data_IF_138503302752
#
_entry.id   IF_138503302752
#
_cell.length_a   1.000
_cell.length_b   1.000
_cell.length_c   1.000
_cell.angle_alpha   90.00
_cell.angle_beta   90.00
_cell.angle_gamma   90.00
#
_symmetry.space_group_name_H-M   'P 1'
#
loop_
_entity.id
_entity.type
_entity.pdbx_description
1 polymer ?
#
# COMPACT_ATOMS: atom_id res chain seq x y z
N UNK A 1 -33.47 16.64 -48.52
CA UNK A 1 -32.80 17.37 -47.21
C UNK A 1 -32.89 16.40 -46.05
N UNK A 2 -33.61 15.18 -46.17
CA UNK A 2 -33.73 14.92 -44.37
C UNK A 2 -32.34 13.77 -44.14
N UNK A 3 -32.02 13.27 -45.26
CA UNK A 3 -31.05 12.17 -44.73
C UNK A 3 -28.97 12.37 -44.55
N UNK A 4 -28.93 14.13 -44.84
CA UNK A 4 -27.97 14.65 -44.33
C UNK A 4 -27.85 14.96 -43.44
N UNK A 5 -29.30 15.61 -43.10
CA UNK A 5 -29.53 15.93 -41.41
C UNK A 5 -29.60 14.28 -40.64
N UNK A 6 -29.87 13.77 -40.91
CA UNK A 6 -29.98 12.23 -40.21
C UNK A 6 -28.44 12.06 -40.08
N UNK A 7 -27.97 11.88 -40.57
CA UNK A 7 -26.64 11.32 -40.67
C UNK A 7 -25.38 12.31 -39.76
N UNK A 8 -25.20 13.90 -39.69
CA UNK A 8 -25.39 14.90 -39.05
C UNK A 8 -25.15 14.52 -37.75
N UNK A 9 -26.99 14.15 -37.60
CA UNK A 9 -26.94 14.45 -35.86
C UNK A 9 -26.70 12.90 -35.20
N UNK A 10 -26.38 11.66 -35.91
CA UNK A 10 -25.87 10.43 -35.62
C UNK A 10 -24.41 10.54 -35.36
N UNK A 11 -23.78 11.04 -36.29
CA UNK A 11 -22.16 11.53 -36.22
C UNK A 11 -22.32 11.98 -34.99
N UNK A 12 -22.95 13.10 -34.34
CA UNK A 12 -22.84 14.22 -33.03
C UNK A 12 -23.32 13.58 -32.17
N UNK A 13 -24.34 12.66 -32.75
CA UNK A 13 -24.66 11.41 -31.13
C UNK A 13 -23.50 10.59 -31.36
N UNK A 14 -23.13 10.18 -32.15
CA UNK A 14 -21.40 8.91 -31.29
C UNK A 14 -20.46 9.71 -30.98
N UNK A 15 -20.09 10.50 -31.66
CA UNK A 15 -19.12 11.72 -30.87
C UNK A 15 -19.53 12.40 -29.65
N UNK A 16 -21.17 12.35 -29.10
CA UNK A 16 -21.44 12.65 -27.84
C UNK A 16 -21.26 11.56 -27.01
N UNK A 17 -21.89 10.15 -27.55
CA UNK A 17 -21.84 8.96 -26.88
C UNK A 17 -19.69 8.96 -26.75
N UNK A 18 -18.74 8.83 -27.72
CA UNK A 18 -17.69 8.68 -27.18
C UNK A 18 -16.84 9.70 -26.30
N UNK A 19 -17.43 10.95 -26.53
CA UNK A 19 -17.51 11.79 -25.19
C UNK A 19 -17.54 11.52 -23.98
N UNK A 20 -19.01 10.54 -23.95
CA UNK A 20 -19.18 10.19 -22.99
C UNK A 20 -18.36 8.56 -22.41
N UNK A 21 -17.87 7.74 -22.76
CA UNK A 21 -17.16 7.05 -22.26
C UNK A 21 -16.28 7.79 -21.01
N UNK A 22 -16.69 7.50 -19.68
CA UNK A 22 -16.10 8.56 -18.92
C UNK A 22 -15.16 8.22 -18.73
N UNK A 23 -13.63 9.25 -19.18
CA UNK A 23 -12.39 9.30 -18.52
C UNK A 23 -11.80 8.12 -17.60
N UNK A 24 -13.27 7.87 -16.55
CA UNK A 24 -12.89 7.18 -15.07
C UNK A 24 -12.31 6.29 -15.84
N UNK A 25 -13.17 5.47 -16.35
CA UNK A 25 -13.26 3.93 -17.42
C UNK A 25 -11.96 3.48 -17.54
N UNK A 26 -11.57 4.89 -18.55
CA UNK A 26 -10.04 4.52 -19.04
C UNK A 26 -8.84 4.36 -17.56
N UNK A 27 -8.86 5.12 -16.69
CA UNK A 27 -7.89 5.53 -15.80
C UNK A 27 -8.11 4.46 -14.70
N UNK A 28 -9.09 3.95 -14.46
CA UNK A 28 -9.47 2.89 -13.90
C UNK A 28 -9.45 1.57 -14.19
N UNK A 29 -8.98 1.51 -15.73
CA UNK A 29 -8.40 0.57 -16.29
C UNK A 29 -6.91 0.27 -16.45
N UNK A 30 -5.90 1.26 -16.35
CA UNK A 30 -5.29 1.37 -16.50
C UNK A 30 -4.68 1.30 -14.99
N UNK A 31 -4.93 1.61 -13.71
CA UNK A 31 -4.89 1.76 -12.22
C UNK A 31 -4.62 0.12 -12.07
N UNK A 32 -5.79 -0.87 -12.64
CA UNK A 32 -5.61 -2.02 -12.36
C UNK A 32 -4.82 -3.18 -12.97
N UNK A 33 -4.10 -2.47 -14.32
CA UNK A 33 -2.66 -3.01 -14.55
C UNK A 33 -1.66 -2.72 -14.16
N UNK A 34 -1.49 -1.83 -13.86
CA UNK A 34 -0.22 -1.31 -12.54
C UNK A 34 -0.06 -2.34 -11.07
N UNK A 35 -1.30 -2.24 -10.42
CA UNK A 35 -1.73 -3.19 -9.60
C UNK A 35 -1.11 -4.69 -9.84
N UNK A 36 -1.70 -5.10 -10.88
CA UNK A 36 -1.33 -6.37 -11.12
C UNK A 36 0.52 -6.56 -11.34
N UNK A 37 0.96 -5.62 -12.43
CA UNK A 37 2.30 -5.40 -12.68
C UNK A 37 3.18 -5.04 -11.36
N UNK A 38 3.05 -4.26 -10.56
CA UNK A 38 3.62 -3.63 -9.45
C UNK A 38 3.32 -5.67 -8.19
N UNK A 39 2.27 -5.71 -8.13
CA UNK A 39 1.88 -7.03 -7.27
C UNK A 39 3.01 -8.22 -8.25
N UNK A 40 2.92 -8.42 -9.07
CA UNK A 40 3.83 -9.58 -9.90
C UNK A 40 5.28 -9.48 -9.45
N UNK A 41 5.89 -7.67 -9.55
CA UNK A 41 6.96 -7.76 -9.22
C UNK A 41 7.33 -7.56 -7.70
N UNK A 42 6.73 -7.26 -6.99
CA UNK A 42 6.88 -7.92 -5.71
C UNK A 42 6.67 -9.54 -4.78
N UNK A 43 5.76 -10.04 -5.50
CA UNK A 43 6.28 -11.52 -5.32
C UNK A 43 7.39 -12.01 -6.09
N UNK A 44 7.91 -11.67 -7.34
CA UNK A 44 8.77 -12.43 -7.54
C UNK A 44 9.84 -11.99 -7.31
N UNK A 45 10.38 -10.63 -6.84
CA UNK A 45 11.74 -10.13 -5.70
C UNK A 45 11.78 -10.56 -4.34
N UNK A 46 10.48 -11.03 -4.61
CA UNK A 46 10.17 -11.93 -2.81
C UNK A 46 10.42 -10.64 -1.83
N UNK A 47 10.01 -9.47 -2.32
CA UNK A 47 10.10 -8.54 -1.15
C UNK A 47 8.64 -8.19 -0.21
N UNK A 48 9.24 -9.19 0.70
CA UNK A 48 7.91 -9.19 1.76
C UNK A 48 8.03 -8.25 3.17
N UNK A 49 7.33 -7.27 3.56
CA UNK A 49 7.60 -6.55 4.32
C UNK A 49 5.88 -6.32 4.97
N UNK A 50 5.58 -6.01 6.32
CA UNK A 50 4.60 -5.41 7.21
C UNK A 50 3.40 -5.08 6.20
N UNK A 51 4.15 -3.62 5.27
CA UNK A 51 3.44 -2.93 4.08
C UNK A 51 3.31 -3.42 2.76
N UNK A 52 3.63 -4.05 2.17
CA UNK A 52 3.72 -4.77 0.97
C UNK A 52 2.54 -5.78 1.18
N UNK A 53 3.09 -6.63 2.48
CA UNK A 53 1.63 -8.06 2.63
C UNK A 53 0.70 -7.28 3.00
N UNK A 54 0.04 -6.31 3.85
CA UNK A 54 -0.96 -5.31 3.87
C UNK A 54 -1.50 -5.38 2.06
N UNK A 55 -0.69 -4.43 1.59
CA UNK A 55 -1.19 -4.50 0.20
C UNK A 55 -1.81 -5.54 -0.86
N UNK A 56 -0.68 -6.24 -0.52
CA UNK A 56 -1.11 -7.27 -1.44
C UNK A 56 -2.58 -8.25 -0.51
N UNK A 57 -2.56 -8.51 0.23
CA UNK A 57 -3.91 -9.02 0.99
C UNK A 57 -5.22 -7.99 0.62
N UNK A 58 -4.81 -6.84 0.91
CA UNK A 58 -5.96 -5.67 0.09
C UNK A 58 -6.20 -5.79 -1.21
N UNK A 59 -5.20 -5.54 -1.75
CA UNK A 59 -5.97 -6.24 -3.29
C UNK A 59 -5.71 -7.23 -4.20
N UNK A 60 -6.40 -8.50 -2.65
CA UNK A 60 -6.65 -9.59 -3.36
C UNK A 60 -5.34 -10.38 -4.52
N UNK A 61 -3.93 -10.56 -4.36
CA UNK A 61 -2.99 -10.84 -4.80
C UNK A 61 -2.17 -11.23 -3.65
N UNK A 62 -2.35 -11.15 -2.45
CA UNK A 62 -1.47 -12.40 -1.57
C UNK A 62 -1.62 -13.66 -1.80
N UNK A 63 -0.66 -14.70 -2.21
CA UNK A 63 -0.63 -15.91 -2.35
C UNK A 63 -0.52 -16.67 -1.03
N UNK A 64 -1.43 -17.66 -1.05
CA UNK A 64 -1.49 -18.75 0.25
C UNK A 64 -0.25 -19.63 0.54
N UNK A 65 0.52 -19.25 -0.21
CA UNK A 65 2.66 -19.89 0.06
C UNK A 65 2.73 -18.78 0.22
N UNK A 66 3.03 -17.70 0.06
CA UNK A 66 3.79 -16.28 0.62
C UNK A 66 2.75 -15.87 2.07
N UNK A 67 1.87 -16.20 1.94
CA UNK A 67 1.10 -15.70 3.05
C UNK A 67 1.41 -16.94 4.30
N UNK A 68 1.71 -17.66 3.88
CA UNK A 68 2.34 -18.59 5.00
C UNK A 68 3.72 -18.61 5.27
N UNK A 69 4.28 -18.46 4.40
CA UNK A 69 5.83 -18.27 4.73
C UNK A 69 5.88 -17.02 5.67
N UNK A 70 5.39 -16.11 4.55
CA UNK A 70 4.95 -14.32 5.92
C UNK A 70 4.80 -14.58 7.79
N UNK A 71 3.77 -15.53 7.49
CA UNK A 71 3.27 -16.08 9.06
C UNK A 71 4.53 -16.60 9.92
N UNK A 72 5.17 -17.19 9.56
CA UNK A 72 6.26 -17.88 10.13
C UNK A 72 7.22 -16.75 10.39
N UNK A 73 7.76 -15.59 9.62
CA UNK A 73 8.57 -14.42 9.89
C UNK A 73 7.65 -14.06 11.08
N UNK A 74 6.32 -13.83 11.05
CA UNK A 74 5.54 -13.27 12.40
C UNK A 74 5.53 -13.70 13.31
N UNK A 75 6.14 -15.07 13.45
CA UNK A 75 5.97 -16.04 14.75
C UNK A 75 7.26 -15.97 15.20
N UNK A 76 8.21 -15.56 14.35
CA UNK A 76 9.99 -15.61 14.59
C UNK A 76 10.07 -14.22 15.09
N UNK A 77 9.06 -13.02 15.00
CA UNK A 77 9.71 -11.96 15.50
C UNK A 77 8.52 -11.60 17.04
N UNK A 78 7.73 -12.68 16.92
CA UNK A 78 7.05 -12.41 18.60
C UNK A 78 7.95 -12.44 19.99
N UNK A 79 9.13 -13.44 19.32
CA UNK A 79 10.10 -13.70 20.70
C UNK A 79 11.28 -12.32 21.29
N UNK A 80 11.02 -10.89 19.89
CA UNK A 80 11.37 -9.86 20.08
C UNK A 80 10.79 -8.72 21.12
N UNK A 81 11.48 -7.97 21.36
CA UNK A 81 10.73 -6.88 22.11
C UNK A 81 10.17 -5.69 21.07
N UNK A 82 9.26 -5.74 20.71
CA UNK A 82 8.02 -4.86 19.65
C UNK A 82 7.39 -3.75 20.80
N UNK A 83 7.59 -2.85 20.04
CA UNK A 83 7.13 -1.55 20.80
C UNK A 83 7.20 -0.68 19.74
N UNK A 84 6.00 0.43 20.06
CA UNK A 84 5.80 1.94 18.92
C UNK A 84 5.31 1.22 17.99
N UNK A 85 5.72 1.40 16.09
CA UNK A 85 5.48 1.20 15.40
C UNK A 85 5.93 -0.08 14.74
N UNK A 86 6.87 -0.66 15.22
CA UNK A 86 7.34 -2.43 14.95
C UNK A 86 6.23 -3.17 15.58
N UNK A 87 5.74 -2.95 17.07
CA UNK A 87 4.53 -3.83 17.07
C UNK A 87 3.28 -3.51 16.32
N UNK A 88 2.18 -1.78 16.14
CA UNK A 88 2.04 -1.36 15.27
C UNK A 88 1.66 -2.39 14.24
N UNK A 89 2.83 -1.99 13.32
CA UNK A 89 2.80 -2.97 11.93
C UNK A 89 2.88 -4.70 11.81
N UNK A 90 3.25 -5.00 13.26
CA UNK A 90 2.89 -6.27 13.16
C UNK A 90 1.13 -6.65 13.10
N UNK A 91 1.03 -5.97 13.89
CA UNK A 91 -0.73 -5.86 13.96
C UNK A 91 -1.26 -5.95 12.78
N UNK A 92 -1.02 -4.78 11.60
CA UNK A 92 -1.49 -4.37 10.17
C UNK A 92 -1.47 -6.19 9.79
N UNK A 93 -0.39 -6.56 10.11
CA UNK A 93 0.19 -8.05 8.86
C UNK A 93 -0.55 -8.93 9.63
N UNK A 94 -0.74 -9.02 10.72
CA UNK A 94 -1.21 -10.54 11.47
C UNK A 94 -2.87 -10.41 10.65
N UNK A 95 -3.07 -9.26 10.72
CA UNK A 95 -5.00 -8.95 10.19
C UNK A 95 -4.68 -8.72 8.87
N UNK A 96 -3.91 -8.37 8.48
CA UNK A 96 -3.98 -8.77 6.86
C UNK A 96 -3.72 -9.97 6.42
N UNK A 97 -2.84 -10.96 6.93
CA UNK A 97 -2.90 -12.46 6.49
C UNK A 97 -4.18 -13.44 6.86
N UNK A 98 -5.06 -12.45 7.59
CA UNK A 98 -6.25 -13.35 7.95
C UNK A 98 -6.15 -13.76 9.24
N UNK A 99 -5.00 -13.08 9.93
CA UNK A 99 -5.27 -14.14 11.63
C UNK A 99 -5.80 -13.10 12.48
N UNK A 100 -5.89 -13.34 13.71
CA UNK A 100 -6.40 -12.79 14.89
C UNK A 100 -5.34 -12.12 15.58
N UNK A 101 -5.51 -10.70 15.54
CA UNK A 101 -4.32 -10.03 16.37
C UNK A 101 -4.92 -9.84 18.03
N UNK A 102 -5.99 -10.38 18.33
CA UNK A 102 -6.10 -10.99 19.22
C UNK A 102 -5.56 -11.86 19.99
N UNK A 103 -5.52 -12.82 19.68
CA UNK A 103 -5.11 -13.97 19.91
C UNK A 103 -3.64 -15.03 18.95
N UNK A 104 -2.75 -13.95 18.51
CA UNK A 104 -2.35 -14.53 17.60
C UNK A 104 -0.62 -15.79 18.13
N UNK A 105 -0.60 -16.85 17.89
CA UNK A 105 0.01 -17.87 18.43
C UNK A 105 -0.18 -17.73 20.20
N UNK A 106 -1.70 -17.56 20.91
CA UNK A 106 -1.87 -17.24 22.37
C UNK A 106 -1.13 -16.01 22.65
N UNK A 107 -1.18 -14.85 21.99
CA UNK A 107 -0.42 -13.18 22.25
C UNK A 107 -1.55 -12.50 21.87
N UNK A 108 -1.80 -11.43 22.49
CA UNK A 108 -2.61 -10.42 22.50
C UNK A 108 -1.85 -8.87 21.65
N UNK A 109 -1.87 -8.82 20.02
CA UNK A 109 -1.01 -8.03 20.14
C UNK A 109 -1.81 -6.95 20.33
N UNK A 110 -3.23 -6.50 20.48
CA UNK A 110 -4.24 -5.26 20.23
C UNK A 110 -4.01 -4.74 22.18
N UNK A 111 -4.00 -5.89 22.88
CA UNK A 111 -3.06 -5.54 23.85
C UNK A 111 -2.04 -5.02 24.33
N UNK A 112 -1.50 -5.68 23.83
CA UNK A 112 0.21 -4.77 23.55
C UNK A 112 0.22 -3.35 23.03
N UNK A 113 -0.50 -2.61 22.16
CA UNK A 113 -0.72 -2.16 21.44
C UNK A 113 -1.02 -0.40 21.91
N UNK A 114 -2.48 -1.12 23.41
CA UNK A 114 -2.97 -0.31 23.76
C UNK A 114 -2.64 0.11 25.22
N UNK A 115 -1.61 -0.63 25.74
CA UNK A 115 -0.67 -0.64 26.87
C UNK A 115 0.55 0.00 26.50
N UNK A 116 0.74 0.38 25.74
CA UNK A 116 2.74 0.68 25.01
C UNK A 116 2.50 1.96 25.16
N UNK A 117 3.70 2.08 26.38
CA UNK A 117 3.99 3.77 27.09
C UNK A 117 5.15 4.27 25.99
N UNK A 118 5.10 3.70 24.53
CA UNK A 118 6.21 3.91 23.73
C UNK A 118 5.37 4.72 22.43
N UNK A 119 4.04 4.94 22.71
CA UNK A 119 3.53 5.63 21.46
C UNK A 119 3.29 7.12 21.89
N UNK A 120 4.85 7.95 21.89
CA UNK A 120 4.76 9.26 21.82
C UNK A 120 4.72 9.84 20.70
N UNK A 121 5.76 9.47 19.97
CA UNK A 121 5.43 10.53 18.66
C UNK A 121 4.38 10.36 17.49
N UNK A 122 4.42 11.24 16.71
CA UNK A 122 2.91 10.99 16.05
C UNK A 122 2.90 10.14 15.28
N UNK A 123 4.21 9.54 14.38
CA UNK A 123 3.90 8.33 13.54
C UNK A 123 3.74 7.07 14.30
N UNK A 124 3.82 6.92 15.80
CA UNK A 124 3.48 5.95 16.14
C UNK A 124 1.55 5.99 16.81
N UNK A 125 1.31 7.21 16.90
CA UNK A 125 0.17 7.65 17.45
C UNK A 125 -0.64 7.69 16.05
N UNK A 126 -0.40 7.34 14.92
CA UNK A 126 -1.04 7.39 13.32
C UNK A 126 -0.85 6.13 13.55
N UNK A 127 0.00 5.05 13.64
CA UNK A 127 0.09 3.80 13.42
C UNK A 127 -0.80 3.32 14.36
N UNK A 128 -0.78 3.70 15.58
CA UNK A 128 -1.23 3.21 16.83
C UNK A 128 -2.80 3.27 16.04
N UNK A 129 -3.26 4.01 15.93
CA UNK A 129 -4.68 4.24 15.75
C UNK A 129 -4.98 3.28 14.44
N UNK A 130 -4.41 3.37 13.61
CA UNK A 130 -4.48 2.38 12.53
C UNK A 130 -4.42 1.00 12.46
N UNK A 131 -4.00 0.77 13.44
CA UNK A 131 -3.55 -0.63 14.33
C UNK A 131 -4.57 -1.33 14.82
N UNK A 132 -5.42 -0.32 15.31
CA UNK A 132 -6.66 -0.59 16.53
C UNK A 132 -8.03 -0.58 15.68
N UNK A 133 -7.92 0.28 14.03
CA UNK A 133 -8.51 0.14 13.10
C UNK A 133 -8.60 -0.99 12.15
N UNK A 134 -7.75 -1.58 12.35
CA UNK A 134 -7.41 -3.19 11.25
C UNK A 134 -8.49 -4.18 11.60
N UNK A 135 -9.33 -4.14 12.63
CA UNK A 135 -10.79 -4.99 13.02
C UNK A 135 -11.76 -4.31 13.90
N UNK A 136 -12.46 -5.00 14.49
CA UNK A 136 -13.26 -5.07 15.62
C UNK A 136 -12.83 -5.08 16.98
N UNK A 137 -11.98 -4.45 17.94
CA UNK A 137 -11.49 -4.97 18.90
C UNK A 137 -12.18 -4.92 20.02
N UNK A 138 -12.60 -5.07 21.01
CA UNK A 138 -12.66 -4.83 22.55
C UNK A 138 -11.90 -4.25 23.26
N UNK A 139 -11.59 -2.97 23.52
CA UNK A 139 -10.43 -1.91 24.08
C UNK A 139 -11.09 -1.83 25.61
N UNK A 140 -10.17 -1.69 26.63
CA UNK A 140 -10.99 -1.06 27.60
C UNK A 140 -11.15 0.07 27.97
N UNK A 141 -11.96 0.97 28.00
CA UNK A 141 -12.20 2.32 28.51
C UNK A 141 -10.55 3.06 29.07
N UNK A 142 -10.55 2.12 29.91
CA UNK A 142 -9.17 2.68 31.08
C UNK A 142 -8.07 2.31 30.45
N UNK A 143 -8.30 1.42 29.25
CA UNK A 143 -6.55 1.04 28.16
C UNK A 143 -5.47 2.28 28.56
N UNK A 144 -4.89 2.52 28.57
CA UNK A 144 -3.51 3.68 28.06
C UNK A 144 -3.98 4.37 26.76
N UNK A 145 -3.98 3.35 25.73
CA UNK A 145 -4.80 4.08 24.54
C UNK A 145 -5.79 3.17 24.23
N UNK A 146 -6.44 4.03 23.77
CA UNK A 146 -7.97 3.93 23.07
C UNK A 146 -8.07 4.59 21.74
N UNK A 147 -8.87 3.97 20.75
CA UNK A 147 -8.97 4.99 19.33
C UNK A 147 -9.04 6.48 19.55
N UNK A 148 -9.98 6.99 20.62
CA UNK A 148 -10.34 8.36 20.71
C UNK A 148 -9.42 9.07 21.41
N UNK A 149 -8.11 8.08 22.39
CA UNK A 149 -7.07 9.30 22.33
C UNK A 149 -5.95 8.94 21.82
N UNK A 150 -6.02 8.27 20.73
CA UNK A 150 -4.98 8.56 19.85
C UNK A 150 -5.18 9.62 18.83
N UNK A 151 -6.75 9.17 18.49
CA UNK A 151 -7.44 10.69 17.49
C UNK A 151 -7.35 11.78 17.86
N UNK A 152 -7.87 11.92 19.53
CA UNK A 152 -7.31 13.52 20.08
C UNK A 152 -5.99 13.62 20.19
N UNK A 153 -5.19 13.18 19.99
CA UNK A 153 -3.77 13.13 19.71
C UNK A 153 -3.29 13.67 18.11
N UNK A 154 -3.56 13.23 17.87
CA UNK A 154 -3.23 13.45 16.15
C UNK A 154 -3.83 14.43 15.66
N UNK A 155 -4.87 14.86 16.30
CA UNK A 155 -5.75 16.48 16.22
C UNK A 155 -5.26 17.56 16.29
N UNK A 156 -5.00 17.24 18.18
CA UNK A 156 -3.98 18.45 18.87
C UNK A 156 -2.77 18.63 18.35
N UNK A 157 -2.33 17.85 17.28
CA UNK A 157 -0.98 17.95 16.62
C UNK A 157 -1.29 18.53 14.96
N UNK A 158 -2.59 18.58 14.28
CA UNK A 158 -2.73 19.59 13.31
C UNK A 158 -2.61 20.73 13.17
N UNK A 159 -2.07 21.28 12.15
CA UNK A 159 -1.30 22.71 12.29
C UNK A 159 -2.10 23.53 11.72
N UNK A 160 -2.16 25.15 12.39
CA UNK A 160 -3.14 25.92 11.99
C UNK A 160 -3.73 26.07 10.80
N UNK A 161 -3.10 25.66 9.27
CA UNK A 161 -3.45 25.89 8.32
C UNK A 161 -3.34 24.74 7.68
N UNK A 162 -3.90 23.81 8.16
CA UNK A 162 -3.81 22.34 8.07
C UNK A 162 -2.16 21.10 7.88
N UNK A 163 -2.72 19.84 7.95
CA UNK A 163 -1.67 18.84 7.64
C UNK A 163 -1.08 18.73 9.07
N UNK A 164 -0.03 17.67 9.15
CA UNK A 164 0.81 17.56 10.21
C UNK A 164 2.26 17.53 10.06
N UNK A 165 3.30 17.55 11.01
CA UNK A 165 4.43 17.32 10.72
C UNK A 165 5.27 16.74 11.79
N UNK A 166 6.27 16.34 11.46
CA UNK A 166 7.29 15.11 12.38
C UNK A 166 7.88 16.49 13.80
N UNK A 167 8.33 17.82 13.42
CA UNK A 167 8.45 18.62 13.44
C UNK A 167 7.28 19.61 14.85
N UNK A 168 5.88 19.36 14.79
CA UNK A 168 4.87 19.85 15.12
C UNK A 168 4.53 21.26 14.14
N UNK A 169 5.76 21.92 13.85
CA UNK A 169 6.06 23.24 12.99
C UNK A 169 5.48 23.32 11.45
N UNK A 170 6.19 22.43 10.57
CA UNK A 170 5.60 22.71 9.90
C UNK A 170 5.12 21.58 9.10
N UNK A 171 3.94 21.40 8.02
CA UNK A 171 3.45 21.13 7.26
C UNK A 171 4.42 19.95 6.49
N UNK A 172 4.98 18.23 6.93
CA UNK A 172 5.41 17.49 6.01
C UNK A 172 4.13 16.96 5.22
N UNK A 173 4.57 16.77 3.97
CA UNK A 173 3.37 16.04 3.10
C UNK A 173 3.37 14.98 3.35
N UNK A 174 4.76 13.78 3.53
CA UNK A 174 4.46 12.41 4.42
C UNK A 174 3.40 12.00 5.57
N UNK A 175 4.02 13.15 6.21
CA UNK A 175 3.44 12.93 7.61
C UNK A 175 1.65 13.35 7.56
N UNK A 176 1.72 14.52 6.53
CA UNK A 176 -0.11 14.72 6.38
C UNK A 176 -1.04 13.58 5.46
N UNK A 177 -0.28 13.11 4.56
CA UNK A 177 -0.59 11.48 4.13
C UNK A 177 -1.16 10.79 4.70
N UNK A 178 0.11 10.80 6.14
CA UNK A 178 -0.12 9.35 6.70
C UNK A 178 -1.23 9.57 7.67
N UNK A 179 -1.42 10.77 8.63
CA UNK A 179 -2.41 11.51 9.24
C UNK A 179 -4.04 11.26 8.43
N UNK A 180 -4.49 11.43 7.44
CA UNK A 180 -5.18 11.60 6.72
C UNK A 180 -5.32 9.82 6.28
N UNK A 181 -4.43 9.05 6.49
CA UNK A 181 -4.94 7.78 5.98
C UNK A 181 -5.93 7.23 7.47
N UNK A 182 -4.56 7.71 8.81
CA UNK A 182 -6.01 7.30 9.86
C UNK A 182 -6.90 8.23 10.38
N UNK A 183 -7.02 9.35 10.05
CA UNK A 183 -8.20 9.63 9.83
C UNK A 183 -9.24 9.44 8.94
N UNK A 184 -9.40 8.86 8.05
CA UNK A 184 -9.95 7.75 7.15
C UNK A 184 -11.11 7.27 7.76
N UNK A 185 -10.83 6.45 9.17
CA UNK A 185 -11.77 5.91 9.45
C UNK A 185 -13.08 6.56 10.26
N UNK A 186 -12.45 7.66 10.65
CA UNK A 186 -13.18 8.69 11.00
C UNK A 186 -13.91 10.22 10.76
N UNK A 187 -13.81 10.27 9.59
CA UNK A 187 -14.10 10.93 8.26
C UNK A 187 -15.64 11.47 8.50
N UNK A 188 -16.46 11.03 9.23
CA UNK A 188 -18.28 11.22 9.23
C UNK A 188 -18.49 11.87 11.04
N UNK A 189 -17.41 12.31 11.43
CA UNK A 189 -16.88 13.08 12.45
C UNK A 189 -16.91 14.73 11.83
N UNK A 190 -17.60 15.64 12.41
CA UNK A 190 -17.47 16.69 12.28
C UNK A 190 -16.15 17.46 12.55
N UNK A 191 -15.32 17.17 13.91
CA UNK A 191 -14.32 17.48 14.11
C UNK A 191 -13.40 16.89 13.36
N UNK A 192 -13.28 15.79 12.86
CA UNK A 192 -12.36 15.14 12.04
C UNK A 192 -12.64 15.54 10.72
N UNK A 193 -13.51 15.75 10.00
CA UNK A 193 -13.74 16.18 8.66
C UNK A 193 -13.39 17.80 8.67
N UNK A 194 -13.26 18.90 9.73
CA UNK A 194 -12.74 20.10 9.29
C UNK A 194 -10.84 20.27 9.75
N UNK A 195 -10.24 19.20 10.13
CA UNK A 195 -9.20 18.75 9.92
C UNK A 195 -8.59 18.42 8.51
N UNK A 196 -9.28 17.43 8.17
CA UNK A 196 -8.93 16.49 6.83
C UNK A 196 -9.22 18.16 5.88
N UNK A 197 -10.38 18.92 6.21
CA UNK A 197 -10.71 19.91 4.55
C UNK A 197 -9.25 20.74 4.61
N UNK A 198 -8.67 21.13 5.56
CA UNK A 198 -7.70 22.03 5.90
C UNK A 198 -6.58 21.23 5.26
N UNK A 199 -5.96 19.79 5.58
CA UNK A 199 -4.88 19.45 4.80
C UNK A 199 -5.48 19.05 3.62
N UNK A 200 -6.60 18.78 2.76
CA UNK A 200 -6.50 18.57 1.79
C UNK A 200 -6.54 20.13 0.85
N UNK A 201 -6.67 21.13 1.30
CA UNK A 201 -6.87 22.26 0.82
C UNK A 201 -5.09 22.80 0.79
N UNK A 202 -4.48 22.36 1.59
CA UNK A 202 -3.18 22.60 2.11
C UNK A 202 -2.27 21.85 1.10
N UNK A 203 -2.95 20.35 0.59
CA UNK A 203 -2.13 19.68 -0.66
C UNK A 203 -2.63 20.04 -1.84
N UNK A 204 -3.46 20.64 -1.71
CA UNK A 204 -4.42 21.00 -3.36
C UNK A 204 -3.49 22.88 -3.60
N UNK A 205 -3.19 23.41 -2.42
CA UNK A 205 -2.47 24.69 -2.80
C UNK A 205 -1.24 24.28 -2.99
N UNK A 206 0.21 23.30 -2.71
CA UNK A 206 1.13 23.51 -2.73
C UNK A 206 1.19 22.43 -4.14
N UNK A 207 0.44 21.47 -4.81
CA UNK A 207 0.25 20.64 -5.83
C UNK A 207 1.09 20.97 -6.67
N UNK A 208 2.23 20.85 -7.43
CA UNK A 208 3.16 21.60 -8.49
C UNK A 208 2.39 21.39 -10.00
N UNK A 209 2.46 22.19 -10.76
CA UNK A 209 1.97 22.04 -12.03
C UNK A 209 1.44 20.57 -12.76
N UNK A 210 2.62 20.01 -12.36
CA UNK A 210 2.47 18.10 -13.07
C UNK A 210 1.86 17.19 -11.96
N UNK A 211 1.16 17.76 -10.93
CA UNK A 211 0.88 16.88 -10.07
C UNK A 211 1.66 16.55 -9.02
N UNK A 212 3.16 16.69 -9.11
CA UNK A 212 4.15 16.19 -7.74
C UNK A 212 3.56 17.02 -6.68
N UNK A 213 4.39 16.95 -5.74
CA UNK A 213 4.69 17.21 -4.75
C UNK A 213 6.28 17.82 -3.98
N UNK A 214 6.44 18.76 -3.83
CA UNK A 214 7.87 18.95 -3.20
C UNK A 214 7.78 18.73 -1.69
N UNK A 215 7.97 17.59 -1.46
CA UNK A 215 8.97 17.31 0.28
C UNK A 215 9.96 16.87 -0.18
N UNK A 216 10.96 17.43 0.00
CA UNK A 216 12.50 17.79 0.21
C UNK A 216 12.88 17.11 -0.97
N UNK A 217 12.22 17.52 -2.25
CA UNK A 217 12.29 17.50 -3.55
C UNK A 217 11.14 16.61 -4.13
N UNK A 218 10.96 16.94 -5.27
CA UNK A 218 9.70 15.96 -5.72
C UNK A 218 10.41 14.40 -5.96
N UNK A 219 9.45 13.68 -5.26
CA UNK A 219 9.77 12.43 -5.67
C UNK A 219 8.78 10.95 -5.30
N UNK A 220 8.76 10.21 -5.85
CA UNK A 220 7.10 9.21 -5.93
C UNK A 220 6.76 8.44 -4.59
N UNK A 221 7.85 8.87 -3.91
CA UNK A 221 7.35 8.56 -1.90
C UNK A 221 6.31 9.05 -1.45
N UNK A 222 6.94 10.73 -1.31
CA UNK A 222 5.53 12.05 -1.08
C UNK A 222 4.10 11.54 -2.19
N UNK A 223 4.28 11.65 -3.46
CA UNK A 223 3.26 11.48 -4.48
C UNK A 223 2.53 10.24 -3.74
N UNK A 224 3.16 8.89 -3.61
CA UNK A 224 2.17 7.69 -2.56
C UNK A 224 1.53 8.46 -1.57
N UNK A 225 2.28 8.77 -1.00
CA UNK A 225 1.78 9.02 1.02
C UNK A 225 0.50 9.93 0.69
N UNK A 226 0.43 11.11 -0.32
CA UNK A 226 -0.52 11.87 -0.33
C UNK A 226 -1.71 11.41 -0.71
N UNK A 227 -1.81 10.57 -2.13
CA UNK A 227 -2.63 9.78 -2.63
C UNK A 227 -3.10 8.62 -1.67
N UNK A 228 -2.43 7.86 -0.73
CA UNK A 228 -3.32 6.77 0.59
C UNK A 228 -3.56 7.71 1.45
N UNK A 229 -3.18 8.84 1.22
CA UNK A 229 -4.25 9.89 2.69
C UNK A 229 -5.70 10.53 2.02
N UNK A 230 -5.29 10.93 0.69
CA UNK A 230 -6.33 11.78 -0.01
C UNK A 230 -7.57 10.19 0.06
N UNK A 231 -7.33 9.34 -0.55
CA UNK A 231 -7.99 8.15 -1.15
C UNK A 231 -8.72 7.86 0.71
N UNK A 232 -8.14 7.43 1.86
CA UNK A 232 -8.48 7.19 2.85
C UNK A 232 -9.73 7.74 3.20
N UNK A 233 -9.54 9.14 2.97
CA UNK A 233 -10.42 10.44 3.40
C UNK A 233 -11.78 10.28 2.11
N UNK A 234 -11.74 9.68 0.98
CA UNK A 234 -12.43 9.88 -0.12
C UNK A 234 -12.52 10.61 -0.91
N UNK A 235 -11.07 11.27 -1.05
CA UNK A 235 -10.52 12.14 -2.26
C UNK A 235 -10.24 11.86 -3.61
N UNK A 236 -10.98 11.70 -4.81
CA UNK A 236 -10.39 11.88 -6.09
C UNK A 236 -8.89 12.57 -6.62
N UNK A 237 -8.14 11.81 -6.64
CA UNK A 237 -6.90 12.58 -6.43
C UNK A 237 -6.74 13.20 -8.44
N UNK A 238 -8.02 12.15 -9.21
CA UNK A 238 -8.01 13.03 -10.58
C UNK A 238 -8.65 13.88 -11.28
N UNK A 239 -9.14 14.24 -9.89
CA UNK A 239 -10.11 15.28 -10.03
C UNK A 239 -10.11 16.71 -9.47
N UNK A 240 -11.19 17.85 -9.48
CA UNK A 240 -10.71 18.99 -8.68
C UNK A 240 -10.68 18.86 -7.11
N UNK A 241 -9.71 19.59 -6.25
CA UNK A 241 -8.75 20.66 -6.94
C UNK A 241 -7.15 19.68 -7.17
N UNK A 242 -7.29 18.53 -7.22
CA UNK A 242 -6.27 18.09 -7.60
C UNK A 242 -6.27 18.03 -9.31
N UNK A 243 -6.56 18.40 -9.97
CA UNK A 243 -6.72 18.37 -11.64
C UNK A 243 -5.94 19.68 -12.46
N UNK A 244 -4.60 19.59 -13.14
CA UNK A 244 -4.48 20.75 -13.92
C UNK A 244 -4.22 20.10 -15.11
N UNK A 245 -4.86 20.57 -15.77
CA UNK A 245 -4.84 20.16 -17.55
C UNK A 245 -4.34 19.03 -17.87
N UNK A 246 -4.60 18.03 -17.25
CA UNK A 246 -4.73 16.34 -17.60
C UNK A 246 -3.24 16.00 -16.83
N UNK A 247 -2.99 16.50 -15.87
CA UNK A 247 -1.83 16.52 -14.75
C UNK A 247 -2.50 16.18 -13.07
N UNK A 248 -1.92 15.41 -12.27
CA UNK A 248 -2.55 14.88 -11.26
C UNK A 248 -1.97 13.85 -10.17
N UNK A 249 -2.11 13.68 -9.41
CA UNK A 249 -1.04 13.21 -8.16
C UNK A 249 -0.79 11.86 -8.97
N UNK A 250 -1.86 10.93 -8.94
CA UNK A 250 -1.73 9.48 -9.48
C UNK A 250 -1.12 8.99 -11.33
N UNK A 251 -0.62 9.89 -11.63
CA UNK A 251 -0.18 10.34 -13.26
C UNK A 251 1.09 10.47 -12.63
N UNK A 252 1.38 11.73 -11.86
CA UNK A 252 2.81 11.82 -11.48
C UNK A 252 3.21 10.71 -10.95
N UNK A 253 2.75 10.45 -10.05
CA UNK A 253 2.63 8.72 -9.50
C UNK A 253 3.41 7.67 -10.53
N UNK A 254 2.27 7.49 -12.11
CA UNK A 254 2.94 6.52 -12.78
C UNK A 254 3.75 6.59 -13.40
N UNK A 255 4.10 8.16 -13.58
CA UNK A 255 5.75 8.73 -14.03
C UNK A 255 7.24 8.11 -13.75
N UNK A 256 6.79 7.58 -12.21
CA UNK A 256 7.84 7.02 -11.48
C UNK A 256 8.08 5.28 -12.27
N UNK A 257 6.72 4.71 -12.41
CA UNK A 257 6.79 3.11 -12.78
C UNK A 257 7.94 2.81 -13.75
N UNK A 258 8.46 2.04 -13.82
CA UNK A 258 9.31 1.23 -14.64
C UNK A 258 8.80 0.65 -15.19
N UNK A 259 9.12 -0.30 -16.61
CA UNK A 259 8.38 -1.78 -17.30
C UNK A 259 8.51 -2.96 -16.67
N UNK A 260 8.87 -3.09 -15.26
CA UNK A 260 8.90 -4.38 -14.55
C UNK A 260 8.20 -4.57 -13.64
N UNK A 261 7.42 -2.83 -13.27
CA UNK A 261 6.10 -2.63 -12.59
C UNK A 261 6.92 -2.48 -11.28
N UNK A 262 7.97 -2.11 -11.18
CA UNK A 262 9.11 -1.41 -9.69
C UNK A 262 8.73 0.28 -9.64
N UNK A 263 9.01 0.64 -9.16
CA UNK A 263 9.00 1.90 -8.71
C UNK A 263 10.52 2.73 -8.43
N UNK A 264 11.08 3.80 -9.77
CA UNK A 264 12.08 4.84 -8.92
C UNK A 264 11.52 5.79 -7.63
N UNK A 265 12.40 6.66 -7.07
CA UNK A 265 12.28 7.06 -6.17
C UNK A 265 12.37 8.46 -7.28
N UNK A 266 13.47 9.64 -7.54
CA UNK A 266 13.90 9.95 -8.45
C UNK A 266 13.10 10.06 -9.74
N UNK A 267 12.54 11.44 -10.74
CA UNK A 267 12.47 10.86 -12.18
C UNK A 267 13.78 10.59 -13.08
N UNK A 268 14.75 11.28 -12.41
CA UNK A 268 16.06 11.16 -12.99
C UNK A 268 16.67 9.40 -12.58
N UNK A 269 15.98 8.67 -11.93
CA UNK A 269 17.07 7.97 -11.26
C UNK A 269 16.68 6.73 -12.83
N UNK A 270 17.23 5.76 -12.64
CA UNK A 270 17.38 4.46 -13.25
C UNK A 270 17.25 3.32 -12.97
N UNK A 271 17.21 2.92 -11.82
CA UNK A 271 17.04 2.04 -10.88
C UNK A 271 15.53 1.94 -9.80
N UNK A 272 15.49 1.13 -9.81
CA UNK A 272 14.04 1.00 -8.68
C UNK A 272 14.91 1.21 -7.10
N UNK A 273 13.32 1.38 -6.15
CA UNK A 273 13.65 1.39 -5.44
C UNK A 273 12.54 1.07 -4.52
N UNK A 274 13.07 0.16 -3.57
CA UNK A 274 12.08 -0.62 -2.99
C UNK A 274 10.99 -0.26 -2.35
N UNK A 275 11.25 0.70 -1.39
CA UNK A 275 10.61 1.39 -0.65
C UNK A 275 9.22 2.43 -1.58
N UNK A 276 9.70 3.03 -2.61
CA UNK A 276 9.02 3.46 -3.57
C UNK A 276 8.34 2.99 -4.35
N UNK A 277 8.19 1.60 -4.95
CA UNK A 277 7.95 0.43 -5.17
C UNK A 277 6.72 -0.10 -4.20
N UNK A 278 7.05 -0.49 -2.78
CA UNK A 278 6.09 -0.24 -2.21
C UNK A 278 5.29 0.70 -1.44
N UNK A 279 5.28 2.09 -1.30
CA UNK A 279 4.56 2.75 -0.87
C UNK A 279 3.76 3.16 -2.50
N UNK A 280 4.51 3.20 -3.53
CA UNK A 280 3.22 3.32 -4.81
C UNK A 280 1.95 2.43 -5.27
N UNK A 281 2.73 1.25 -4.65
CA UNK A 281 1.50 0.08 -4.60
C UNK A 281 0.61 0.13 -3.78
N UNK A 282 0.69 0.52 -2.64
CA UNK A 282 -0.20 0.97 -1.32
C UNK A 282 -0.80 2.21 -1.96
N UNK A 283 -0.47 3.18 -2.73
CA UNK A 283 -1.02 4.11 -3.02
C UNK A 283 -2.44 3.66 -4.55
N UNK A 284 -1.62 2.69 -4.83
CA UNK A 284 -2.43 2.43 -5.97
C UNK A 284 -3.54 1.20 -5.95
N UNK A 285 -3.43 -0.06 -4.50
CA UNK A 285 -4.35 0.07 -3.95
C UNK A 285 -5.50 0.99 -3.17
N UNK A 286 -4.63 1.83 -2.51
CA UNK A 286 -5.86 2.63 -2.05
C UNK A 286 -6.87 3.63 -2.72
N UNK A 287 -5.90 3.75 -4.11
CA UNK A 287 -6.94 4.44 -4.79
C UNK A 287 -7.88 3.63 -5.40
N UNK A 288 -7.55 2.30 -6.05
CA UNK A 288 -8.69 1.33 -6.22
C UNK A 288 -9.59 1.23 -5.74
N UNK A 289 -9.57 1.42 -4.50
CA UNK A 289 -10.55 0.93 -3.42
C UNK A 289 -11.24 2.51 -2.63
N UNK A 290 -10.88 3.28 -3.62
CA UNK A 290 -12.06 4.67 -3.43
C UNK A 290 -12.82 4.65 -2.87
N UNK A 291 -13.53 4.64 -1.81
CA UNK A 291 -14.89 4.52 -1.28
C UNK A 291 -15.55 3.63 -1.78
N UNK A 292 -14.79 2.59 -1.17
CA UNK A 292 -15.03 1.34 -1.37
C UNK A 292 -14.98 0.61 0.12
N UNK A 293 -13.79 0.59 0.43
CA UNK A 293 -13.29 0.24 1.39
C UNK A 293 -11.43 1.15 2.11
N UNK A 294 -11.11 0.82 3.28
CA UNK A 294 -10.17 1.83 3.62
C UNK A 294 -8.71 0.75 3.56
N UNK A 295 -7.35 1.17 3.13
CA UNK A 295 -6.55 0.22 2.80
C UNK A 295 -6.31 -0.60 3.92
N UNK A 296 -6.41 -0.36 5.06
CA UNK A 296 -6.06 -1.19 6.43
C UNK A 296 -6.83 -1.39 7.09
N UNK A 297 -8.63 -1.37 6.34
CA UNK A 297 -9.10 -2.23 6.96
C UNK A 297 -9.51 -3.67 6.53
N UNK A 298 -9.21 -4.63 7.51
CA UNK A 298 -9.42 -5.97 7.27
C UNK A 298 -9.94 -6.74 8.13
N UNK A 299 -11.11 -5.81 8.79
CA UNK A 299 -12.55 -6.08 9.48
C UNK A 299 -12.30 -7.66 9.25
N UNK A 300 -11.92 -8.77 10.53
CA UNK A 300 -11.78 -10.06 10.29
C UNK A 300 -13.65 -10.64 9.63
N UNK A 301 -13.66 -11.08 8.58
CA UNK A 301 -15.28 -12.28 8.58
C UNK A 301 -15.10 -13.61 9.13
N UNK A 302 -15.38 -13.55 10.39
CA UNK A 302 -14.99 -14.86 10.99
C UNK A 302 -15.60 -16.31 9.69
N UNK A 303 -14.79 -17.23 9.40
CA UNK A 303 -15.02 -18.10 8.10
C UNK A 303 -16.15 -18.83 8.72
N UNK A 304 -17.38 -18.37 7.99
CA UNK A 304 -18.47 -19.06 8.08
C UNK A 304 -18.17 -20.60 8.45
N UNK A 305 -18.54 -21.22 9.21
CA UNK A 305 -18.23 -22.60 9.50
C UNK A 305 -19.00 -23.05 8.51
N UNK A 306 -18.86 -24.09 7.58
CA UNK A 306 -19.78 -24.69 6.96
C UNK A 306 -20.10 -25.83 7.69
N UNK A 307 -21.28 -25.86 8.07
CA UNK A 307 -22.31 -26.69 9.02
C UNK A 307 -21.94 -28.27 9.00
N UNK A 308 -20.82 -28.91 9.59
CA UNK A 308 -19.95 -30.11 8.93
C UNK A 308 -21.51 -31.14 8.66
N UNK A 309 -21.15 -31.89 7.65
CA UNK A 309 -22.50 -32.38 6.70
C UNK A 309 -22.75 -33.19 8.35
N UNK A 310 -24.17 -33.71 8.68
CA UNK A 310 -24.73 -34.04 9.30
C UNK A 310 -24.92 -35.44 8.92
N UNK A 311 -23.80 -36.47 9.59
CA UNK A 311 -24.13 -37.77 9.25
C UNK A 311 -25.17 -38.11 9.90
N UNK A 312 -25.98 -38.38 8.92
CA UNK A 312 -27.17 -39.54 9.65
C UNK A 312 -27.11 -40.27 9.69
N UNK A 313 -27.12 -40.51 11.50
CA UNK A 313 -27.22 -41.51 12.14
C UNK A 313 -28.47 -42.39 11.94
N UNK A 314 -28.09 -43.83 11.68
CA UNK A 314 -29.63 -44.95 11.32
C UNK A 314 -30.80 -44.57 12.06
N UNK A 315 -31.74 -43.94 11.64
CA UNK A 315 -32.57 -44.42 12.39
C UNK A 315 -32.77 -45.22 13.23
N UNK A 316 -33.25 -44.49 14.96
CA UNK A 316 -33.77 -45.30 16.38
C UNK A 316 -35.04 -46.11 15.51
N UNK A 317 -34.98 -47.36 15.18
CA UNK A 317 -36.40 -48.26 15.41
C UNK A 317 -36.45 -49.06 16.56
N UNK A 318 -37.08 -48.51 17.30
CA UNK A 318 -37.85 -48.96 18.90
C UNK A 318 -38.86 -50.05 18.84
N UNK A 319 -38.50 -51.47 19.27
CA UNK A 319 -39.14 -52.55 19.72
C UNK A 319 -38.18 -53.43 20.04
N UNK A 320 -38.56 -54.09 21.02
CA UNK A 320 -39.33 -54.73 22.19
C UNK A 320 -38.07 -55.42 23.10
N UNK A 321 -38.67 -55.50 24.43
CA UNK A 321 -37.32 -56.24 25.27
C UNK A 321 -37.74 -57.58 26.19
N UNK A 322 -36.59 -58.21 25.48
CA UNK A 322 -35.83 -59.71 26.51
C UNK A 322 -34.65 -60.03 26.12
N UNK A 323 -33.86 -60.36 26.81
CA UNK A 323 -32.72 -61.48 27.35
C UNK A 323 -31.79 -61.05 28.32
N UNK A 324 -31.57 -62.02 29.40
CA UNK A 324 -30.78 -61.85 30.65
C UNK A 324 -29.52 -61.99 30.04
N UNK A 325 -28.52 -61.39 31.05
CA UNK A 325 -27.11 -61.93 31.41
C UNK A 325 -26.01 -62.01 30.14
N UNK A 326 -25.00 -61.28 30.88
CA UNK A 326 -23.86 -61.64 31.67
C UNK A 326 -22.50 -60.53 31.90
N UNK A 327 -21.76 -60.36 33.01
CA UNK A 327 -21.34 -59.61 33.67
C UNK A 327 -19.41 -60.22 32.93
N UNK A 328 -18.60 -59.31 33.40
CA UNK A 328 -17.43 -59.39 33.22
C UNK A 328 -15.99 -59.79 32.19
N UNK A 329 -14.72 -59.88 32.78
CA UNK A 329 -14.46 -58.42 32.52
C UNK A 329 -12.48 -58.01 31.83
N UNK A 330 -11.91 -56.81 32.10
CA UNK A 330 -10.11 -56.72 32.37
C UNK A 330 -9.94 -56.94 30.84
N UNK A 331 -8.70 -56.24 30.52
CA UNK A 331 -7.32 -55.75 31.14
C UNK A 331 -6.42 -54.41 30.35
N UNK A 332 -6.04 -53.76 31.01
CA UNK A 332 -4.65 -52.96 30.55
C UNK A 332 -3.42 -53.35 31.49
N UNK A 333 -2.23 -53.49 31.12
CA UNK A 333 -1.80 -52.41 30.13
C UNK A 333 -0.27 -53.16 30.07
N UNK A 334 0.49 -52.52 29.18
CA UNK A 334 2.08 -53.17 29.27
C UNK A 334 3.21 -51.91 28.24
N UNK A 335 3.79 -51.77 28.82
CA UNK A 335 5.42 -50.62 28.38
C UNK A 335 6.12 -51.39 27.47
N UNK A 336 6.95 -50.60 26.66
CA UNK A 336 8.60 -50.82 26.84
C UNK A 336 9.02 -49.94 25.85
N UNK A 337 9.48 -48.69 26.43
CA UNK A 337 11.24 -48.13 26.36
C UNK A 337 12.18 -48.43 25.07
N UNK A 338 12.46 -47.77 24.68
CA UNK A 338 14.23 -47.24 24.49
C UNK A 338 15.18 -48.14 23.28
N UNK A 339 15.65 -47.21 23.09
CA UNK A 339 17.09 -46.98 22.34
C UNK A 339 16.63 -47.03 20.25
N UNK A 340 17.66 -46.73 20.06
CA UNK A 340 19.32 -46.10 19.93
C UNK A 340 19.42 -44.62 19.24
N UNK A 341 20.28 -43.81 19.78
CA UNK A 341 21.07 -42.54 18.68
C UNK A 341 21.78 -42.97 17.99
N UNK A 342 22.81 -42.76 17.07
CA UNK A 342 23.48 -42.35 16.37
C UNK A 342 24.22 -42.77 15.22
N UNK A 343 23.81 -41.72 14.23
CA UNK A 343 24.72 -41.26 12.94
C UNK A 343 24.86 -39.57 12.97
N UNK A 344 25.21 -39.47 13.43
CA UNK A 344 26.26 -38.05 13.18
C UNK A 344 27.30 -38.14 12.37
N UNK A 345 28.05 -36.81 11.70
CA UNK A 345 28.97 -36.43 10.95
C UNK A 345 29.38 -36.68 9.55
N UNK A 346 28.45 -36.15 9.05
CA UNK A 346 29.11 -35.49 7.98
C UNK A 346 27.89 -34.68 6.81
N UNK A 347 28.01 -33.76 7.12
CA UNK A 347 27.09 -32.36 6.32
C UNK A 347 27.52 -30.98 7.11
N UNK A 348 28.21 -30.77 7.83
CA UNK A 348 28.40 -29.28 8.92
C UNK A 348 29.03 -28.52 7.66
N UNK A 349 30.07 -29.21 6.68
CA UNK A 349 31.24 -28.22 5.88
C UNK A 349 30.23 -27.42 4.69
N UNK A 350 29.48 -27.29 4.74
CA UNK A 350 28.68 -26.09 3.45
C UNK A 350 27.88 -25.23 4.22
N UNK A 351 27.86 -25.00 5.52
CA UNK A 351 27.25 -23.21 5.44
C UNK A 351 28.05 -22.42 6.14
N UNK A 352 29.92 -22.77 5.70
CA UNK A 352 30.43 -21.59 5.67
C UNK A 352 30.95 -20.75 4.71
N UNK A 353 29.92 -20.43 3.36
CA UNK A 353 30.98 -19.44 2.41
C UNK A 353 29.71 -18.61 2.14
N UNK A 354 28.66 -18.49 2.51
CA UNK A 354 27.65 -16.84 2.75
C UNK A 354 27.62 -16.19 3.87
N UNK A 355 29.04 -15.59 4.35
CA UNK A 355 29.03 -14.94 5.73
C UNK A 355 29.96 -13.68 5.70
N UNK A 356 30.63 -13.59 4.29
CA UNK A 356 31.54 -12.54 3.87
C UNK A 356 31.01 -12.06 2.63
N UNK A 357 29.53 -10.64 2.46
CA UNK A 357 29.63 -9.67 1.84
C UNK A 357 28.14 -8.89 2.25
N UNK A 358 27.88 -8.56 3.72
CA UNK A 358 26.99 -7.69 4.44
C UNK A 358 27.89 -7.59 5.70
N UNK A 359 28.95 -7.11 5.43
CA UNK A 359 29.33 -5.59 6.59
C UNK A 359 30.09 -4.42 6.00
N UNK A 360 29.13 -3.51 5.81
CA UNK A 360 29.92 -1.82 5.72
C UNK A 360 28.37 -0.76 5.54
N UNK A 361 28.00 -0.03 6.76
CA UNK A 361 27.78 1.00 6.57
C UNK A 361 26.15 1.24 7.31
N UNK A 362 26.00 0.58 8.91
CA UNK A 362 25.22 1.32 9.33
C UNK A 362 25.23 2.63 10.31
N UNK A 363 25.93 3.75 10.33
CA UNK A 363 25.83 3.98 11.78
C UNK A 363 25.20 5.41 12.12
N UNK A 364 25.14 4.92 13.31
CA UNK A 364 23.57 5.50 13.83
C UNK A 364 23.94 6.91 14.40
N UNK A 365 22.77 8.06 14.21
CA UNK A 365 22.38 9.00 14.36
C UNK A 365 21.67 9.03 16.07
N UNK A 366 22.84 9.22 17.24
CA UNK A 366 22.40 9.44 18.70
C UNK A 366 22.18 11.18 18.39
N UNK A 367 21.12 11.28 19.03
CA UNK A 367 20.24 12.45 19.24
C UNK A 367 20.54 12.44 20.94
N UNK A 368 21.70 13.24 21.44
CA UNK A 368 21.41 13.33 23.01
C UNK A 368 21.18 15.12 23.26
N UNK A 369 20.66 15.01 24.47
CA UNK A 369 20.04 16.41 24.77
C UNK A 369 21.52 17.22 25.93
N UNK A 370 21.46 18.50 25.39
CA UNK A 370 22.79 19.17 25.93
C UNK A 370 22.44 20.60 26.30
N UNK A 371 22.19 20.93 27.17
CA UNK A 371 22.13 22.50 27.76
C UNK A 371 22.68 23.74 27.12
N UNK A 372 21.97 24.79 27.20
CA UNK A 372 22.39 25.93 26.91
C UNK A 372 23.38 26.87 28.42
N UNK A 373 24.84 27.36 27.33
CA UNK A 373 25.59 28.28 28.09
C UNK A 373 26.63 28.49 27.19
N UNK A 374 26.57 30.16 27.49
CA UNK A 374 27.79 30.98 25.74
C UNK A 374 28.91 30.41 26.27
N UNK A 375 29.93 31.59 25.12
CA UNK A 375 30.04 32.76 25.22
C UNK A 375 31.11 32.94 23.82
N UNK A 376 30.90 34.19 23.36
CA UNK A 376 31.80 34.91 22.09
C UNK A 376 33.18 34.74 21.67
N UNK A 377 33.41 34.40 20.71
CA UNK A 377 33.49 35.68 19.74
C UNK A 377 34.18 35.37 17.78
N UNK A 378 34.13 36.23 17.67
CA UNK A 378 34.79 37.13 16.68
C UNK A 378 35.74 36.01 15.76
N UNK A 379 35.53 36.19 14.33
CA UNK A 379 35.80 36.56 13.01
C UNK A 379 35.76 36.43 12.10
N UNK A 380 35.53 37.47 10.95
CA UNK A 380 35.79 37.76 9.46
C UNK A 380 36.98 37.12 9.04
N UNK A 381 36.86 36.50 7.97
CA UNK A 381 37.89 36.96 6.68
C UNK A 381 37.56 36.17 4.92
N UNK A 382 37.21 36.91 4.30
CA UNK A 382 36.75 36.57 2.81
C UNK A 382 37.53 35.61 2.33
N UNK A 383 37.42 34.97 0.77
CA UNK A 383 38.22 35.11 -0.14
C UNK A 383 37.25 34.45 -1.33
N UNK A 384 37.62 35.33 -2.14
CA UNK A 384 36.84 35.66 -3.89
C UNK A 384 37.94 34.83 -4.49
N UNK A 385 37.09 34.29 -5.58
CA UNK A 385 37.72 34.15 -6.96
C UNK A 385 38.96 33.45 -7.76
N UNK A 386 38.36 32.81 -8.76
CA UNK A 386 38.73 32.85 -10.10
C UNK A 386 38.68 31.76 -10.88
N UNK A 387 38.34 31.56 -11.77
CA UNK A 387 38.31 31.11 -13.64
C UNK A 387 39.32 29.81 -14.13
N UNK A 388 39.10 29.49 -15.27
CA UNK A 388 38.49 29.31 -16.27
C UNK A 388 38.70 28.16 -16.85
N UNK A 389 37.47 28.15 -18.31
CA UNK A 389 37.69 27.25 -19.17
C UNK A 389 38.48 26.57 -20.06
N UNK A 390 38.92 25.31 -20.47
CA UNK A 390 38.58 25.29 -22.12
C UNK A 390 38.97 23.83 -22.33
N UNK A 391 38.08 23.22 -23.40
CA UNK A 391 37.98 22.60 -24.64
C UNK A 391 38.44 20.79 -25.13
N UNK A 392 37.29 20.61 -25.07
CA UNK A 392 36.56 19.41 -26.72
C UNK A 392 38.01 18.70 -26.84
N UNK A 393 37.44 17.21 -26.70
CA UNK A 393 37.91 16.18 -27.99
C UNK A 393 36.48 15.11 -28.54
N UNK A 394 36.26 15.97 -29.79
CA UNK A 394 34.72 14.30 -30.17
C UNK A 394 35.76 13.07 -31.05
N UNK A 395 35.01 12.05 -30.54
CA UNK A 395 35.23 11.30 -30.61
C UNK A 395 34.07 10.30 -31.11
N UNK A 396 33.13 10.04 -32.34
CA UNK A 396 31.33 10.14 -32.66
C UNK A 396 31.28 8.87 -32.39
N UNK A 397 30.66 7.95 -31.06
CA UNK A 397 29.81 6.89 -30.91
C UNK A 397 28.58 7.28 -31.52
N UNK A 398 27.67 6.94 -32.91
CA UNK A 398 26.49 6.35 -32.73
C UNK A 398 25.03 6.67 -32.28
N UNK A 399 24.41 7.21 -31.94
CA UNK A 399 23.08 7.56 -31.09
C UNK A 399 22.53 6.55 -31.08
N UNK A 400 22.38 5.72 -30.03
CA UNK A 400 21.21 4.71 -29.69
C UNK A 400 19.68 5.03 -30.39
N UNK A 401 19.37 3.68 -30.95
CA UNK A 401 18.11 4.14 -31.89
C UNK A 401 16.92 4.63 -31.29
N UNK A 402 16.62 5.56 -30.75
CA UNK A 402 15.52 6.17 -29.74
C UNK A 402 13.86 6.31 -30.45
N UNK A 403 13.83 5.29 -31.49
CA UNK A 403 12.46 5.17 -31.72
C UNK A 403 11.66 3.89 -31.57
N UNK A 404 11.35 4.18 -30.51
CA UNK A 404 9.82 3.21 -29.90
C UNK A 404 9.02 3.07 -31.35
N UNK A 405 8.98 1.81 -31.24
CA UNK A 405 8.46 1.15 -32.64
C UNK A 405 6.66 1.51 -32.73
N UNK A 406 6.43 2.98 -33.37
CA UNK A 406 5.38 3.65 -33.45
C UNK A 406 4.10 3.12 -34.61
N UNK A 407 5.01 1.87 -35.16
CA UNK A 407 4.35 1.18 -35.89
C UNK A 407 3.27 0.51 -35.37
N UNK A 408 2.94 0.39 -34.52
CA UNK A 408 1.35 -0.38 -34.02
C UNK A 408 0.58 0.66 -33.65
N UNK A 409 0.56 2.11 -33.56
CA UNK A 409 -0.14 3.35 -33.38
C UNK A 409 -0.57 3.32 -35.21
N UNK A 410 0.32 3.46 -35.75
CA UNK A 410 0.25 3.81 -37.37
C UNK A 410 -0.74 2.53 -38.14
N UNK A 411 -0.51 1.53 -37.32
CA UNK A 411 -1.26 0.04 -38.36
C UNK A 411 -2.94 -0.07 -37.50
N UNK A 412 -2.89 0.56 -36.22
CA UNK A 412 -4.05 0.82 -35.87
C UNK A 412 -4.91 1.83 -36.31
N UNK A 413 -4.46 3.21 -36.77
CA UNK A 413 -4.47 4.29 -37.67
C UNK A 413 -5.26 3.54 -38.81
N UNK A 414 -3.95 3.29 -39.88
CA UNK A 414 -4.83 2.68 -41.41
C UNK A 414 -5.56 1.49 -41.16
N UNK A 415 -6.17 0.79 -39.83
CA UNK A 415 -7.29 -0.43 -40.07
C UNK A 415 -8.23 0.61 -39.27
N UNK A 416 -8.45 1.76 -39.16
CA UNK A 416 -9.68 2.10 -38.73
C UNK A 416 -9.96 2.99 -39.69
N UNK A 417 -8.78 3.73 -40.56
CA UNK A 417 -9.22 4.15 -41.88
C UNK A 417 -9.92 3.52 -43.04
N UNK A 418 -9.36 2.15 -42.92
CA UNK A 418 -9.85 0.82 -43.75
C UNK A 418 -11.74 0.67 -43.38
N UNK A 419 -11.01 0.54 -42.24
CA UNK A 419 -13.00 0.14 -41.85
C UNK A 419 -13.88 1.04 -42.16
N UNK A 420 -13.34 2.61 -41.57
CA UNK A 420 -14.54 3.59 -41.32
C UNK A 420 -14.61 4.05 -43.14
N UNK A 421 -13.41 3.58 -44.16
CA UNK A 421 -13.76 3.82 -45.35
C UNK A 421 -15.53 2.80 -46.33
N UNK A 422 -14.83 1.63 -45.91
CA UNK A 422 -15.41 0.35 -46.05
C UNK A 422 -17.12 0.22 -46.04
N UNK A 423 -17.35 1.29 -44.70
CA UNK A 423 -18.60 1.74 -43.99
C UNK A 423 -19.33 2.48 -44.77
N UNK A 424 -18.17 4.13 -45.10
CA UNK A 424 -19.16 4.75 -46.39
C UNK A 424 -19.28 4.40 -47.33
N UNK A 425 -18.18 3.48 -47.93
CA UNK A 425 -19.18 3.17 -49.35
C UNK A 425 -20.05 2.47 -49.30
N UNK A 426 -20.30 1.28 -48.34
CA UNK A 426 -21.54 0.17 -48.07
C UNK A 426 -22.63 1.14 -48.08
N UNK A 427 -22.63 2.28 -46.66
CA UNK A 427 -23.81 3.45 -46.70
C UNK A 427 -23.95 4.05 -47.94
N UNK A 428 -23.27 4.32 -48.30
CA UNK A 428 -23.38 5.07 -50.07
C UNK A 428 -24.12 4.55 -51.02
N UNK A 429 -24.19 3.56 -50.56
CA UNK A 429 -24.52 2.34 -51.72
C UNK A 429 -25.96 1.99 -51.58
N UNK A 430 -26.07 1.86 -50.22
CA UNK A 430 -27.67 1.62 -49.62
C UNK A 430 -28.31 3.11 -50.21
N UNK A 431 -27.71 4.13 -50.45
CA UNK A 431 -28.65 5.46 -50.52
C UNK A 431 -28.76 5.77 -51.81
N UNK A 432 -28.04 5.08 -52.98
CA UNK A 432 -27.88 4.98 -54.22
C UNK A 432 -28.45 3.99 -54.83
N UNK A 433 -29.01 3.20 -54.15
CA UNK A 433 -30.11 1.77 -54.50
C UNK A 433 -31.35 2.34 -53.95
#
# INVERSE_FOLDING_TARGET
>A
MSKLLLLRKSIVAMILVLLLFPLNVLASQEVKQDIERTAAHLIETEHYTDWSIAALAKANHLPDDVSELYRGYLVEDLDQVLRGTSLQRMVIAVAAIGEDPTDFEGVNLIEKVYSDEFINMLSAQIYGLIALNTGEYDIPEDALWTEEKLLNKILEQSLPHGGWGWDGVNADLDFTGMALTALGFYKDRDEVQAEIDKAVTLLADVMQEDGGFDNWGVNSNTAAQVIIGLSSVGVDVTQEPFYNDGHHPLQHLLDYQLENGAYKWLLSDTSENSMSTEQAFQALVAYNNLGVSHLYDFSYVEPEVEPEPIEETPGDQVEDPNDEETQEPVDSPGDVDTEEQEELIEEEEKKEKLKEDQEVDNEQVVVTDGESNGNENNNQAEHQSSNETETTSQEGERLPDTATSNYHVLALGALFFLIGTVIFFTQRRKVLN
#
